data_IF_620466069485
#
_entry.id   IF_620466069485
#
_cell.length_a   1.000
_cell.length_b   1.000
_cell.length_c   1.000
_cell.angle_alpha   90.00
_cell.angle_beta   90.00
_cell.angle_gamma   90.00
#
_symmetry.space_group_name_H-M   'P 1'
#
loop_
_entity.id
_entity.type
_entity.pdbx_description
1 polymer ?
#
# COMPACT_ATOMS: atom_id res chain seq x y z
N UNK A 1 -5.83 -17.97 -2.25
CA UNK A 1 -4.01 -17.96 -2.27
C UNK A 1 -4.11 -18.52 -0.85
N UNK A 2 -3.44 -19.10 -0.42
CA UNK A 2 -2.96 -19.36 1.04
C UNK A 2 -2.08 -18.37 1.63
N UNK A 3 -2.85 -17.65 2.96
CA UNK A 3 -1.41 -16.83 3.32
C UNK A 3 0.15 -17.90 3.63
N UNK A 4 0.82 -16.89 3.20
CA UNK A 4 2.63 -17.31 3.00
C UNK A 4 2.62 -17.99 1.93
N UNK A 5 1.90 -18.59 0.93
CA UNK A 5 2.11 -18.78 0.18
C UNK A 5 2.66 -17.80 -1.22
N UNK A 6 4.16 -18.07 -1.36
CA UNK A 6 4.68 -17.59 -2.51
C UNK A 6 4.18 -18.14 -3.90
N UNK A 7 4.11 -17.02 -4.74
CA UNK A 7 2.94 -16.85 -5.77
C UNK A 7 3.81 -16.19 -7.02
N UNK A 8 4.58 -16.97 -8.33
CA UNK A 8 5.42 -16.02 -9.41
C UNK A 8 3.97 -15.01 -9.75
N UNK A 9 4.22 -13.86 -10.19
CA UNK A 9 3.61 -13.32 -10.95
C UNK A 9 3.21 -13.79 -12.66
N UNK A 10 2.24 -14.34 -12.89
CA UNK A 10 2.02 -15.11 -14.22
C UNK A 10 0.99 -14.17 -14.84
N UNK A 11 0.88 -12.59 -14.17
CA UNK A 11 0.00 -11.73 -14.77
C UNK A 11 1.00 -11.04 -15.73
N UNK A 12 0.36 -10.49 -17.15
CA UNK A 12 1.41 -10.22 -18.59
C UNK A 12 2.06 -11.06 -18.72
N UNK A 13 3.45 -10.28 -19.07
CA UNK A 13 4.95 -10.90 -19.46
C UNK A 13 5.57 -11.03 -18.46
N UNK A 14 5.21 -11.04 -16.64
CA UNK A 14 6.00 -10.49 -15.76
C UNK A 14 6.92 -11.64 -15.77
N UNK A 15 8.25 -11.36 -14.94
CA UNK A 15 9.18 -12.18 -14.71
C UNK A 15 10.33 -12.02 -13.59
N UNK A 16 10.44 -12.92 -12.78
CA UNK A 16 11.70 -12.75 -11.47
C UNK A 16 10.91 -12.01 -10.60
N UNK A 17 9.30 -12.08 -10.97
CA UNK A 17 8.50 -10.76 -9.45
C UNK A 17 7.50 -12.65 -8.91
N UNK A 18 7.82 -12.19 -7.65
CA UNK A 18 6.74 -13.00 -7.37
C UNK A 18 5.78 -11.95 -6.15
N UNK A 19 4.92 -12.70 -5.03
CA UNK A 19 3.87 -11.72 -4.42
C UNK A 19 3.40 -13.21 -2.97
N UNK A 20 3.46 -12.41 -1.90
CA UNK A 20 3.17 -13.13 -0.77
C UNK A 20 1.34 -12.79 -0.40
N UNK A 21 0.74 -13.02 0.16
CA UNK A 21 -0.08 -12.57 1.33
C UNK A 21 0.35 -12.69 2.51
N UNK A 22 0.38 -11.73 3.29
CA UNK A 22 1.49 -11.37 4.93
C UNK A 22 -0.06 -12.07 5.44
N UNK A 23 -1.63 -12.14 5.60
CA UNK A 23 -2.19 -12.14 6.51
C UNK A 23 -2.89 -11.01 7.30
N UNK A 24 -2.69 -10.03 6.60
CA UNK A 24 -3.09 -8.80 7.21
C UNK A 24 -4.53 -8.54 7.83
N UNK A 25 -4.27 -8.29 9.13
CA UNK A 25 -5.83 -8.16 9.70
C UNK A 25 -6.00 -9.78 10.33
N UNK A 26 -5.50 -11.04 9.65
CA UNK A 26 -6.18 -11.84 9.89
C UNK A 26 -7.17 -11.99 8.60
N UNK A 27 -7.42 -11.67 7.73
CA UNK A 27 -8.03 -11.70 6.59
C UNK A 27 -7.04 -11.82 5.39
N UNK A 28 -7.95 -13.28 4.76
CA UNK A 28 -7.15 -13.70 3.70
C UNK A 28 -7.38 -12.63 2.21
N UNK A 29 -6.51 -12.29 1.41
CA UNK A 29 -6.38 -11.43 0.56
C UNK A 29 -6.53 -10.33 0.57
N UNK A 30 -5.67 -9.41 1.49
CA UNK A 30 -5.98 -8.02 2.27
C UNK A 30 -4.39 -7.56 1.86
N UNK A 31 -3.51 -8.40 2.20
CA UNK A 31 -2.25 -7.46 2.59
C UNK A 31 -1.06 -7.93 1.35
N UNK A 32 -0.74 -7.66 0.41
CA UNK A 32 0.26 -8.64 -0.26
C UNK A 32 1.67 -7.44 -0.13
N UNK A 33 2.62 -8.16 -0.53
CA UNK A 33 3.98 -7.56 0.14
C UNK A 33 4.78 -8.59 -1.84
N UNK A 34 5.86 -7.61 -1.94
CA UNK A 34 6.07 -8.46 -3.44
C UNK A 34 7.70 -8.50 -3.21
N UNK A 35 8.10 -9.79 -4.36
CA UNK A 35 9.69 -9.65 -4.18
C UNK A 35 10.20 -9.67 -5.62
N UNK A 36 10.70 -9.32 -5.92
CA UNK A 36 11.96 -9.43 -7.05
C UNK A 36 13.16 -10.02 -7.52
N UNK A 37 13.22 -11.18 -7.89
CA UNK A 37 14.42 -11.89 -7.49
C UNK A 37 15.68 -11.74 -8.91
N UNK A 38 16.98 -10.59 -9.04
CA UNK A 38 17.57 -9.89 -9.70
C UNK A 38 18.87 -10.28 -9.16
N UNK A 39 19.74 -9.13 -10.15
CA UNK A 39 21.42 -8.98 -9.57
C UNK A 39 21.26 -8.69 -7.73
N UNK A 40 20.51 -7.66 -7.89
CA UNK A 40 19.96 -7.47 -6.20
C UNK A 40 18.81 -7.13 -5.79
N UNK A 41 18.38 -8.33 -4.98
CA UNK A 41 17.15 -9.00 -4.85
C UNK A 41 16.53 -7.83 -4.32
N UNK A 42 14.99 -7.45 -4.38
CA UNK A 42 14.22 -6.70 -3.56
C UNK A 42 12.94 -6.99 -3.42
N UNK A 43 12.48 -6.37 -2.10
CA UNK A 43 11.46 -6.58 -1.90
C UNK A 43 10.78 -4.95 -1.73
N UNK A 44 8.94 -5.01 -2.27
CA UNK A 44 8.60 -3.66 -2.31
C UNK A 44 7.21 -4.10 -1.30
N UNK A 45 7.94 -3.05 -0.10
CA UNK A 45 6.35 -2.98 0.98
C UNK A 45 6.74 -4.47 1.88
N UNK A 46 6.47 -4.39 3.40
CA UNK A 46 6.59 -4.86 4.47
C UNK A 46 5.37 -5.88 5.30
N UNK A 47 4.17 -5.16 4.74
CA UNK A 47 3.40 -5.30 5.68
C UNK A 47 2.87 -4.66 7.02
N UNK A 48 2.48 -5.62 7.98
CA UNK A 48 2.27 -4.64 9.50
C UNK A 48 3.28 -5.18 10.32
N UNK A 49 4.15 -6.45 9.88
CA UNK A 49 5.18 -6.37 10.17
C UNK A 49 5.15 -7.81 11.25
N UNK A 50 3.73 -7.71 11.41
CA UNK A 50 3.32 -9.34 12.39
C UNK A 50 3.66 -10.47 12.17
N UNK A 51 3.83 -10.94 11.38
CA UNK A 51 3.59 -11.79 10.53
C UNK A 51 5.14 -11.71 9.20
N UNK A 52 6.20 -10.44 9.16
CA UNK A 52 7.26 -10.77 8.39
C UNK A 52 8.19 -12.00 8.62
N UNK A 53 8.00 -12.89 9.23
CA UNK A 53 8.41 -14.25 9.08
C UNK A 53 7.76 -14.91 8.02
N UNK A 54 6.88 -15.21 7.38
CA UNK A 54 6.41 -15.46 6.37
C UNK A 54 6.91 -14.55 5.00
N UNK A 55 7.47 -13.73 5.07
CA UNK A 55 7.84 -13.08 4.04
C UNK A 55 9.64 -13.77 3.84
N UNK A 56 10.42 -13.43 5.13
CA UNK A 56 11.82 -14.07 5.22
C UNK A 56 11.73 -15.60 4.60
N UNK A 57 10.43 -16.74 5.20
CA UNK A 57 10.26 -17.92 4.64
C UNK A 57 9.85 -17.95 2.91
N UNK A 58 8.87 -16.43 2.47
CA UNK A 58 9.20 -16.43 1.04
C UNK A 58 10.52 -16.09 0.13
N UNK A 59 10.90 -15.05 1.02
CA UNK A 59 12.41 -14.87 0.33
C UNK A 59 13.65 -16.01 0.05
N UNK A 60 13.65 -17.18 1.28
CA UNK A 60 13.91 -18.12 1.34
C UNK A 60 13.44 -19.55 0.13
N UNK A 61 12.50 -19.55 -0.24
CA UNK A 61 11.83 -20.17 -1.34
C UNK A 61 11.80 -20.03 -2.50
N UNK A 62 11.96 -18.59 -2.60
CA UNK A 62 12.68 -18.06 -4.06
C UNK A 62 14.10 -18.14 -4.19
N UNK A 63 14.73 -18.37 -2.96
CA UNK A 63 16.41 -18.36 -3.18
C UNK A 63 16.73 -17.59 -2.42
N UNK A 64 16.29 -16.09 -2.06
CA UNK A 64 17.10 -15.07 -1.20
C UNK A 64 17.44 -15.53 -0.29
N UNK A 65 18.98 -15.71 0.14
CA UNK A 65 19.32 -15.45 1.59
C UNK A 65 19.60 -14.89 2.04
N UNK A 66 19.53 -14.78 3.40
CA UNK A 66 20.02 -13.30 4.34
C UNK A 66 21.11 -12.67 3.66
N UNK A 67 21.55 -12.78 3.31
CA UNK A 67 23.10 -12.04 3.19
C UNK A 67 22.83 -11.29 1.48
N UNK A 68 21.99 -11.88 0.69
CA UNK A 68 21.51 -11.79 -0.56
C UNK A 68 20.86 -10.87 -0.80
N UNK A 69 19.18 -10.64 -0.16
CA UNK A 69 18.70 -8.96 0.06
C UNK A 69 19.75 -8.23 -0.11
N UNK A 70 19.10 -6.97 -1.03
CA UNK A 70 19.87 -5.80 -1.09
C UNK A 70 19.45 -4.59 -1.19
N UNK A 71 17.94 -5.12 -1.50
CA UNK A 71 16.86 -3.47 -1.13
C UNK A 71 15.44 -3.82 -0.52
N UNK A 72 15.40 -3.06 0.30
CA UNK A 72 13.71 -2.86 0.51
C UNK A 72 13.55 -1.80 0.07
N UNK A 73 12.75 -1.66 -0.80
CA UNK A 73 11.50 -0.36 -1.24
C UNK A 73 10.07 -0.66 -0.52
N UNK A 74 10.24 0.95 0.21
CA UNK A 74 8.92 1.46 0.72
C UNK A 74 7.66 2.40 0.03
N UNK A 75 6.77 1.77 -0.62
CA UNK A 75 6.37 2.54 -1.35
C UNK A 75 5.53 4.33 -0.62
N UNK A 76 5.42 3.73 0.57
CA UNK A 76 5.09 4.70 1.92
C UNK A 76 5.23 4.35 3.25
N UNK A 77 5.34 5.24 4.18
CA UNK A 77 5.42 4.95 5.62
C UNK A 77 4.67 4.81 6.39
N UNK A 78 3.35 4.30 5.71
CA UNK A 78 2.26 3.68 6.49
C UNK A 78 2.38 2.80 7.18
N UNK A 79 2.04 2.53 8.68
CA UNK A 79 2.59 0.66 9.19
C UNK A 79 1.73 -0.52 8.45
N UNK A 80 1.07 -0.18 7.77
CA UNK A 80 0.09 -1.40 7.15
C UNK A 80 1.40 -1.94 5.76
N UNK A 81 2.21 -0.90 5.04
CA UNK A 81 3.30 -1.00 4.30
C UNK A 81 4.55 -1.15 4.77
N UNK A 82 5.51 -0.32 6.03
CA UNK A 82 6.35 -0.13 6.30
C UNK A 82 6.53 -0.96 7.56
N UNK A 83 5.61 -1.66 8.34
CA UNK A 83 5.60 -2.20 9.44
C UNK A 83 6.94 -2.99 9.75
N UNK A 84 6.73 -4.10 8.65
CA UNK A 84 7.86 -4.96 8.95
C UNK A 84 9.61 -4.42 8.30
N UNK A 85 9.46 -3.52 8.23
CA UNK A 85 10.60 -3.01 7.48
C UNK A 85 12.22 -3.25 8.51
N UNK A 86 11.96 -2.79 9.65
CA UNK A 86 12.61 -2.93 11.13
C UNK A 86 13.39 -4.33 11.20
N UNK A 87 12.58 -5.19 10.99
CA UNK A 87 12.52 -6.64 10.98
C UNK A 87 13.41 -7.37 10.28
N UNK A 88 12.88 -6.55 9.16
CA UNK A 88 13.36 -7.03 7.70
C UNK A 88 14.84 -7.10 7.58
N UNK A 89 15.18 -5.80 7.75
CA UNK A 89 16.38 -4.70 8.01
C UNK A 89 17.40 -5.40 8.74
N UNK A 90 17.07 -5.81 10.43
CA UNK A 90 17.45 -6.63 11.13
C UNK A 90 17.93 -7.88 10.68
N UNK A 91 17.27 -8.72 9.95
CA UNK A 91 17.65 -9.93 9.55
C UNK A 91 18.52 -10.08 8.25
N UNK A 92 18.55 -9.31 7.42
CA UNK A 92 18.96 -8.66 6.16
C UNK A 92 20.07 -7.71 6.30
N UNK A 93 21.35 -8.07 6.64
CA UNK A 93 22.33 -7.00 7.36
C UNK A 93 22.65 -6.03 5.92
N UNK A 94 23.02 -6.90 4.58
CA UNK A 94 23.06 -6.12 3.60
C UNK A 94 22.08 -5.19 2.73
N UNK A 95 20.78 -5.76 3.06
CA UNK A 95 19.89 -4.83 2.57
C UNK A 95 19.92 -3.12 2.91
N UNK A 96 19.79 -2.58 2.09
CA UNK A 96 19.14 -1.03 2.39
C UNK A 96 17.74 -0.78 2.41
N UNK A 97 17.17 -0.20 2.84
CA UNK A 97 16.12 0.17 2.99
C UNK A 97 15.51 1.99 2.17
N UNK A 98 15.07 1.86 0.94
CA UNK A 98 14.52 2.90 0.19
C UNK A 98 13.47 3.41 0.58
N UNK A 99 13.44 4.59 0.94
CA UNK A 99 11.88 5.27 1.33
C UNK A 99 11.83 6.99 0.79
N UNK A 100 10.75 6.86 0.57
CA UNK A 100 10.30 8.70 0.52
C UNK A 100 11.19 9.94 1.37
N UNK A 101 11.77 10.51 1.25
CA UNK A 101 12.42 11.36 1.56
C UNK A 101 11.64 11.78 3.10
N UNK A 102 10.42 12.22 2.68
CA UNK A 102 9.25 13.01 3.40
C UNK A 102 8.88 12.03 4.73
N UNK A 103 9.53 10.97 4.43
CA UNK A 103 9.17 9.68 5.58
C UNK A 103 10.27 8.96 5.99
N UNK A 104 11.36 9.85 5.82
CA UNK A 104 12.88 8.75 5.93
C UNK A 104 12.74 8.81 7.69
N UNK A 105 12.71 10.02 7.91
CA UNK A 105 12.67 10.16 9.40
C UNK A 105 11.99 9.02 10.40
N UNK A 106 11.00 8.83 9.99
CA UNK A 106 10.23 8.04 11.08
C UNK A 106 10.49 6.23 10.93
N UNK A 107 11.10 6.29 9.75
CA UNK A 107 11.82 5.36 9.58
C UNK A 107 12.98 4.66 10.72
N UNK A 108 13.80 5.68 11.19
CA UNK A 108 14.61 5.73 12.00
C UNK A 108 14.32 5.64 13.27
N UNK A 109 13.42 6.92 13.77
CA UNK A 109 12.18 6.81 15.04
C UNK A 109 10.88 6.70 14.73
N UNK A 110 9.92 5.57 15.21
CA UNK A 110 9.18 5.21 14.53
C UNK A 110 7.72 5.81 15.52
N UNK A 111 8.38 6.48 16.74
CA UNK A 111 7.21 6.63 17.98
C UNK A 111 6.60 7.50 17.06
N UNK A 112 6.87 8.68 16.54
CA UNK A 112 5.05 9.79 16.21
C UNK A 112 4.62 9.06 15.62
N UNK A 113 4.67 7.64 14.35
CA UNK A 113 4.34 6.48 13.17
C UNK A 113 3.57 6.02 14.09
N UNK A 114 3.92 5.40 14.88
CA UNK A 114 3.20 4.42 15.84
C UNK A 114 2.32 5.42 16.70
N UNK A 115 1.99 6.26 17.61
CA UNK A 115 1.56 7.21 17.79
C UNK A 115 -0.11 7.22 16.71
N UNK A 116 0.28 7.95 15.74
CA UNK A 116 -0.44 8.64 14.54
C UNK A 116 -1.48 7.14 14.10
N UNK A 117 -0.64 6.08 13.53
CA UNK A 117 -1.40 4.87 13.51
C UNK A 117 -2.61 4.33 14.81
N UNK A 118 -1.95 3.95 15.65
CA UNK A 118 -2.91 3.73 16.73
C UNK A 118 -4.27 4.69 16.93
N UNK A 119 -4.15 6.15 16.77
CA UNK A 119 -5.50 6.73 16.48
C UNK A 119 -5.95 6.81 15.78
N UNK A 120 -5.32 6.30 14.49
CA UNK A 120 -6.37 6.39 12.62
C UNK A 120 -6.67 4.85 13.06
N UNK A 121 -6.16 3.85 13.61
CA UNK A 121 -6.46 2.02 13.25
C UNK A 121 -7.58 1.94 14.25
N UNK A 122 -7.18 2.37 15.78
CA UNK A 122 -7.99 2.24 17.15
C UNK A 122 -7.48 0.57 17.49
N UNK A 123 -8.74 -0.30 17.23
CA UNK A 123 -8.59 -1.51 18.01
C UNK A 123 -8.12 -2.48 16.81
N UNK A 124 -7.78 -2.06 15.82
CA UNK A 124 -7.27 -2.95 14.73
C UNK A 124 -5.65 -2.93 15.07
N UNK A 125 -5.10 -2.10 16.20
CA UNK A 125 -3.51 -1.52 16.21
C UNK A 125 -3.36 -3.42 17.22
N UNK A 126 -4.39 -4.12 17.71
CA UNK A 126 -3.99 -5.60 18.00
C UNK A 126 -3.59 -6.49 16.98
N UNK A 127 -3.76 -5.89 15.46
CA UNK A 127 -2.87 -6.82 14.43
C UNK A 127 -1.41 -6.74 14.21
N UNK A 128 -1.09 -5.35 14.89
CA UNK A 128 -0.02 -4.78 14.72
C UNK A 128 0.99 -4.91 15.33
N UNK A 129 2.49 -5.26 15.01
CA UNK A 129 3.58 -5.33 16.10
C UNK A 129 3.97 -3.85 16.05
N UNK A 130 5.03 -3.33 17.15
CA UNK A 130 5.25 -2.32 17.04
C UNK A 130 6.72 -2.32 16.16
N UNK A 131 6.78 -1.64 15.55
CA UNK A 131 7.90 -1.45 14.27
C UNK A 131 9.11 -1.47 14.70
N UNK A 132 10.26 -2.02 14.69
CA UNK A 132 11.66 -1.79 14.63
C UNK A 132 12.30 -0.71 14.07
N UNK A 133 12.93 0.15 14.73
CA UNK A 133 13.86 1.37 14.03
C UNK A 133 14.79 0.77 13.15
N UNK A 134 14.83 1.41 11.97
CA UNK A 134 15.83 1.09 10.79
C UNK A 134 17.38 2.31 11.07
N UNK A 135 18.67 1.10 11.30
CA UNK A 135 19.66 2.22 11.37
C UNK A 135 19.60 3.37 10.73
N UNK A 136 19.93 4.80 10.54
CA UNK A 136 19.83 5.71 9.80
C UNK A 136 20.93 5.70 8.93
N UNK A 137 22.03 4.58 8.84
CA UNK A 137 23.15 4.45 7.75
C UNK A 137 22.49 3.31 6.89
N UNK A 138 21.00 2.81 6.91
CA UNK A 138 20.59 1.67 5.76
C UNK A 138 19.82 2.26 5.40
N UNK A 139 19.18 3.85 5.73
CA UNK A 139 18.09 4.49 5.24
C UNK A 139 18.57 4.84 3.81
N UNK A 140 17.85 4.73 2.64
CA UNK A 140 18.80 5.56 1.26
C UNK A 140 17.51 6.23 1.07
N UNK A 141 17.06 7.45 1.26
CA UNK A 141 16.04 8.86 0.43
C UNK A 141 15.95 8.67 -0.51
N UNK A 142 14.18 8.20 -1.34
CA UNK A 142 14.05 8.31 -2.65
C UNK A 142 13.53 9.68 -2.92
N UNK A 143 13.53 9.96 -3.85
CA UNK A 143 12.72 11.06 -4.54
C UNK A 143 12.10 10.97 -5.98
N UNK A 144 10.81 11.60 -6.34
CA UNK A 144 10.22 11.75 -7.83
C UNK A 144 11.44 11.84 -8.90
N UNK A 145 11.59 10.84 -9.32
CA UNK A 145 12.47 10.92 -10.71
C UNK A 145 13.36 10.03 -10.57
N UNK A 146 13.67 9.34 -9.44
CA UNK A 146 14.93 8.57 -9.22
C UNK A 146 14.30 6.86 -9.37
N UNK A 147 15.87 6.67 -9.69
CA UNK A 147 15.60 5.11 -10.13
C UNK A 147 16.85 3.89 -9.15
N UNK A 148 15.88 3.08 -8.66
CA UNK A 148 16.45 1.73 -7.58
C UNK A 148 17.24 0.43 -8.80
N UNK A 149 18.19 0.61 -9.33
CA UNK A 149 18.70 -0.37 -10.07
C UNK A 149 18.88 -1.62 -9.55
N UNK A 150 18.36 -2.99 -10.22
CA UNK A 150 18.37 -4.14 -9.77
C UNK A 150 18.96 -4.97 -10.30
N UNK A 151 19.40 -4.80 -11.45
CA UNK A 151 20.29 -5.46 -13.04
C UNK A 151 19.39 -5.12 -14.03
N UNK A 152 18.63 -6.37 -14.40
CA UNK A 152 17.87 -6.54 -15.23
C UNK A 152 16.62 -5.36 -15.10
N UNK A 153 16.20 -5.82 -13.97
CA UNK A 153 14.68 -5.01 -13.21
C UNK A 153 15.38 -3.35 -12.66
N UNK A 154 14.58 -2.12 -12.55
CA UNK A 154 14.58 -1.02 -11.78
C UNK A 154 13.59 -0.99 -11.72
N UNK A 155 13.65 -0.08 -10.25
CA UNK A 155 12.34 0.57 -9.90
C UNK A 155 12.47 2.19 -10.32
N UNK A 156 11.91 2.53 -10.84
CA UNK A 156 11.46 4.21 -11.42
C UNK A 156 10.81 4.53 -9.85
N UNK A 157 11.16 5.59 -9.48
CA UNK A 157 10.17 6.58 -8.61
C UNK A 157 9.52 6.90 -8.99
N UNK A 158 7.72 7.38 -8.71
CA UNK A 158 6.78 8.48 -9.34
C UNK A 158 6.56 8.80 -8.37
N UNK A 159 6.05 9.79 -7.65
CA UNK A 159 5.08 10.65 -6.81
C UNK A 159 4.14 10.58 -6.78
N UNK A 160 3.21 9.66 -6.13
CA UNK A 160 1.46 10.32 -5.83
C UNK A 160 0.84 10.33 -4.51
N UNK A 161 1.26 11.60 -4.28
CA UNK A 161 1.29 11.90 -3.27
C UNK A 161 -0.25 12.47 -2.36
N UNK A 162 -1.39 11.98 -3.03
CA UNK A 162 -2.57 12.16 -3.11
C UNK A 162 -3.47 11.01 -1.63
N UNK A 163 -2.86 9.84 -1.85
CA UNK A 163 -3.24 9.13 -0.30
C UNK A 163 -2.13 9.90 1.06
N UNK A 164 -1.16 9.86 0.68
CA UNK A 164 -0.45 10.32 1.54
C UNK A 164 0.82 11.25 1.05
N UNK A 165 1.10 12.01 1.02
CA UNK A 165 2.39 13.20 0.81
C UNK A 165 3.60 12.78 0.82
N UNK A 166 3.93 11.53 1.55
CA UNK A 166 5.46 10.55 1.13
C UNK A 166 5.20 9.00 0.70
N UNK A 167 3.59 9.41 -0.48
CA UNK A 167 3.50 8.09 -1.07
C UNK A 167 4.56 8.35 -2.47
N UNK A 168 4.85 7.50 -3.04
CA UNK A 168 5.28 6.76 -4.22
C UNK A 168 4.97 5.42 -4.66
N UNK A 169 5.26 5.71 -6.48
CA UNK A 169 4.82 4.29 -6.39
C UNK A 169 5.79 3.50 -7.46
N UNK A 170 6.44 2.74 -7.66
CA UNK A 170 7.23 2.25 -8.51
C UNK A 170 7.30 1.54 -9.59
N UNK A 171 7.49 1.81 -11.10
CA UNK A 171 7.18 1.41 -11.93
C UNK A 171 8.76 0.57 -12.99
N UNK A 172 8.35 -1.22 -12.61
CA UNK A 172 9.42 -1.65 -13.31
C UNK A 172 9.01 -1.76 -14.64
N UNK A 173 9.56 -1.34 -15.66
CA UNK A 173 9.55 -1.56 -17.27
C UNK A 173 10.12 -2.77 -17.75
N UNK A 174 10.46 -3.55 -16.95
CA UNK A 174 11.36 -4.84 -17.52
C UNK A 174 10.18 -5.82 -17.85
N UNK A 175 8.77 -5.87 -16.64
CA UNK A 175 8.10 -6.60 -16.36
C UNK A 175 6.12 -5.50 -16.57
N UNK A 176 6.61 -4.36 -17.91
CA UNK A 176 5.81 -3.84 -17.67
C UNK A 176 4.42 -3.43 -16.46
N UNK A 177 4.77 -2.91 -15.40
CA UNK A 177 4.05 -3.15 -14.39
C UNK A 177 4.33 -2.13 -13.50
N UNK A 178 3.35 -1.45 -12.52
CA UNK A 178 3.87 -0.94 -11.67
C UNK A 178 3.21 -1.02 -10.54
N UNK A 179 4.02 -1.25 -8.99
CA UNK A 179 3.47 -1.07 -7.96
C UNK A 179 2.95 0.06 -7.25
N UNK A 180 1.82 -0.33 -7.06
CA UNK A 180 0.45 0.81 -7.08
C UNK A 180 1.10 1.79 -5.68
N UNK A 181 1.20 0.77 -4.84
CA UNK A 181 1.05 1.45 -3.90
C UNK A 181 -0.54 2.00 -3.64
N UNK A 182 -1.09 2.55 -2.78
CA UNK A 182 -2.51 2.84 -2.77
C UNK A 182 -3.02 4.22 -3.71
N UNK A 183 -2.12 3.86 -5.05
CA UNK A 183 -2.34 5.11 -5.67
C UNK A 183 -4.03 4.89 -6.56
N UNK A 184 -3.76 3.44 -6.99
CA UNK A 184 -4.86 2.75 -7.15
C UNK A 184 -6.00 2.34 -7.13
N UNK A 185 -6.45 2.51 -5.69
CA UNK A 185 -6.85 2.31 -5.03
C UNK A 185 -6.48 1.07 -4.31
N UNK A 186 -7.94 -0.26 -3.89
CA UNK A 186 -7.60 -1.38 -3.14
C UNK A 186 -8.33 -2.39 -4.27
N UNK A 187 -7.89 -3.24 -5.11
CA UNK A 187 -8.24 -4.50 -5.64
C UNK A 187 -9.25 -5.01 -5.05
N UNK A 188 -9.98 -5.85 -5.21
CA UNK A 188 -10.86 -6.98 -4.55
C UNK A 188 -11.13 -8.33 -5.75
N UNK A 189 -10.64 -9.03 -5.96
CA UNK A 189 -10.47 -10.11 -7.49
C UNK A 189 -11.92 -11.26 -6.82
N UNK A 190 -12.27 -11.33 -5.67
CA UNK A 190 -13.64 -12.26 -5.68
C UNK A 190 -14.69 -11.55 -6.36
N UNK A 191 -14.65 -10.06 -6.07
CA UNK A 191 -15.86 -9.67 -6.96
C UNK A 191 -15.51 -8.98 -7.80
N UNK A 192 -14.47 -8.48 -8.13
CA UNK A 192 -13.67 -8.28 -9.54
C UNK A 192 -14.26 -6.64 -9.50
N UNK A 193 -13.46 -5.86 -8.21
CA UNK A 193 -13.76 -4.46 -8.51
C UNK A 193 -12.78 -3.69 -7.59
N UNK A 194 -13.04 -2.82 -7.94
CA UNK A 194 -11.83 -1.46 -6.76
C UNK A 194 -12.88 -1.04 -6.13
N UNK A 195 -11.92 -0.73 -4.48
CA UNK A 195 -12.45 -0.23 -3.38
C UNK A 195 -11.88 1.18 -3.23
N UNK A 196 -12.08 2.53 -2.46
CA UNK A 196 -11.67 3.39 -2.03
C UNK A 196 -10.52 3.03 -1.14
N UNK A 197 -9.77 4.54 -1.25
CA UNK A 197 -8.58 4.24 -0.42
C UNK A 197 -8.49 5.90 0.30
N UNK A 198 -8.80 6.04 1.15
CA UNK A 198 -8.83 7.74 1.85
C UNK A 198 -8.56 7.63 3.39
N UNK A 199 -6.98 7.56 3.64
CA UNK A 199 -6.60 7.38 4.88
C UNK A 199 -6.76 8.61 5.62
N UNK A 200 -7.13 8.91 6.97
CA UNK A 200 -7.29 9.87 7.68
C UNK A 200 -5.14 10.65 7.64
N UNK A 201 -4.51 11.49 7.90
CA UNK A 201 -5.36 12.98 7.96
C UNK A 201 -5.13 13.18 6.54
N UNK A 202 -4.15 13.24 5.73
CA UNK A 202 -3.19 13.38 4.65
C UNK A 202 -4.18 13.22 3.25
N UNK A 203 -5.35 12.52 2.80
CA UNK A 203 -6.05 12.35 1.68
C UNK A 203 -6.02 13.67 0.97
N UNK A 204 -5.79 13.47 0.22
CA UNK A 204 -6.44 14.70 -0.66
C UNK A 204 -6.85 14.41 -2.56
N UNK A 205 -8.30 14.13 -2.98
CA UNK A 205 -9.05 13.79 -4.02
C UNK A 205 -8.36 14.05 -5.03
N UNK A 206 -8.39 15.41 -5.03
CA UNK A 206 -7.40 16.75 -6.40
C UNK A 206 -5.96 15.85 -6.26
N UNK A 207 -4.98 15.88 -4.99
CA UNK A 207 -3.94 14.95 -5.85
C UNK A 207 -3.94 13.60 -6.43
N UNK A 208 -5.05 12.57 -5.59
CA UNK A 208 -5.53 11.67 -5.95
C UNK A 208 -5.90 11.26 -7.79
N UNK A 209 -6.62 12.19 -7.55
CA UNK A 209 -7.06 12.50 -9.09
C UNK A 209 -5.72 12.71 -10.28
N UNK A 210 -5.20 13.23 -9.29
CA UNK A 210 -3.68 14.16 -10.13
C UNK A 210 -2.61 12.37 -10.09
N UNK A 211 -2.40 11.71 -9.45
CA UNK A 211 -1.51 10.18 -9.02
C UNK A 211 -2.58 9.43 -10.01
N UNK A 212 -3.84 9.51 -10.32
CA UNK A 212 -4.34 8.88 -11.57
C UNK A 212 -3.97 8.71 -12.84
N UNK A 213 -4.31 9.75 -13.38
CA UNK A 213 -3.66 10.87 -14.76
C UNK A 213 -2.01 10.45 -14.53
N UNK A 214 -1.16 10.27 -13.77
CA UNK A 214 0.02 9.80 -13.88
C UNK A 214 0.14 7.96 -13.93
N UNK A 215 -0.83 7.53 -13.16
CA UNK A 215 -0.18 6.15 -14.10
C UNK A 215 -0.85 5.85 -14.98
N UNK A 216 -2.04 6.78 -15.49
CA UNK A 216 -2.22 6.44 -16.82
C UNK A 216 -1.20 7.02 -18.14
N UNK A 217 -0.74 7.70 -17.41
CA UNK A 217 0.67 8.57 -18.59
C UNK A 217 2.26 7.33 -18.51
N UNK A 218 1.91 5.95 -17.31
CA UNK A 218 2.78 5.14 -17.85
C UNK A 218 2.55 3.70 -18.31
N UNK A 219 1.20 4.21 -18.50
CA UNK A 219 1.03 3.05 -19.85
C UNK A 219 0.48 1.51 -19.46
N UNK A 220 1.34 0.97 -18.31
CA UNK A 220 1.08 -0.27 -17.82
C UNK A 220 0.50 -1.10 -18.36
N UNK A 221 0.72 -2.72 -18.59
CA UNK A 221 0.37 -4.03 -18.59
C UNK A 221 -0.24 -4.25 -17.22
N UNK A 222 0.48 -3.94 -16.53
CA UNK A 222 0.53 -5.08 -14.80
C UNK A 222 0.47 -3.62 -13.87
N UNK A 223 -0.84 -3.84 -12.97
CA UNK A 223 -1.30 -3.23 -11.95
C UNK A 223 -0.60 -4.26 -10.57
N UNK A 224 0.53 -3.95 -10.20
CA UNK A 224 0.77 -4.56 -8.42
C UNK A 224 0.24 -4.03 -7.28
N UNK A 225 -0.77 -4.04 -6.71
CA UNK A 225 -1.51 -3.70 -5.43
C UNK A 225 -1.03 -4.29 -4.62
N UNK A 226 -0.56 -3.72 -3.11
CA UNK A 226 -0.49 -3.97 -2.00
C UNK A 226 -1.88 -4.60 -0.95
N UNK A 227 -2.82 -4.16 -1.47
CA UNK A 227 -4.06 -4.55 -0.95
C UNK A 227 -5.29 -5.06 -2.21
N UNK A 228 -4.69 -5.52 -2.98
CA UNK A 228 -3.44 -6.75 -2.95
C UNK A 228 -3.54 -7.50 -4.40
N UNK A 229 -2.31 -8.25 -5.03
CA UNK A 229 -2.02 -9.24 -5.72
C UNK A 229 -2.22 -7.98 -7.38
N UNK A 230 -1.91 -8.98 -8.24
CA UNK A 230 -1.25 -8.37 -9.35
C UNK A 230 -2.85 -8.86 -10.58
N UNK A 231 -2.83 -7.32 -10.92
CA UNK A 231 -4.06 -7.42 -12.02
C UNK A 231 -3.70 -6.97 -13.25
N UNK A 232 -3.70 -7.98 -14.81
CA UNK A 232 -3.83 -7.39 -15.80
C UNK A 232 -4.61 -6.35 -16.32
N UNK A 233 -4.30 -5.27 -16.41
CA UNK A 233 -5.06 -4.21 -17.42
C UNK A 233 -5.07 -3.90 -19.00
N UNK A 234 -3.58 -4.43 -19.35
CA UNK A 234 -3.32 -3.79 -20.62
C UNK A 234 -3.80 -2.81 -21.07
N UNK A 235 -4.33 -2.84 -22.14
CA UNK A 235 -5.11 -1.74 -23.58
C UNK A 235 -6.00 -1.03 -22.79
N UNK A 236 -6.46 -1.84 -21.33
CA UNK A 236 -7.82 -1.26 -20.69
C UNK A 236 -7.39 -0.30 -18.82
N UNK A 237 -5.70 -0.15 -19.07
CA UNK A 237 -5.19 0.29 -17.89
C UNK A 237 -6.11 2.02 -17.63
N UNK A 238 -6.50 2.50 -18.84
CA UNK A 238 -7.29 3.52 -18.62
C UNK A 238 -8.51 3.70 -18.00
N UNK A 239 -9.44 2.60 -18.20
CA UNK A 239 -10.44 1.96 -17.92
C UNK A 239 -10.34 1.99 -16.39
N UNK A 240 -9.43 0.94 -15.71
CA UNK A 240 -9.42 0.57 -14.31
C UNK A 240 -9.00 1.91 -13.58
N UNK A 241 -8.09 2.96 -14.36
CA UNK A 241 -7.97 4.22 -13.64
C UNK A 241 -8.94 4.67 -13.85
N UNK A 242 -10.18 5.04 -14.74
CA UNK A 242 -11.06 5.64 -14.50
C UNK A 242 -12.46 5.14 -13.75
N UNK A 243 -12.06 3.87 -13.67
CA UNK A 243 -12.86 3.11 -12.22
C UNK A 243 -13.08 3.83 -11.17
N UNK A 244 -11.57 3.44 -10.43
CA UNK A 244 -11.04 3.67 -9.21
C UNK A 244 -11.55 5.46 -9.18
N UNK A 245 -11.18 6.56 -10.44
CA UNK A 245 -11.08 7.85 -10.19
C UNK A 245 -13.53 8.32 -9.59
N UNK A 246 -14.12 7.11 -10.14
CA UNK A 246 -14.90 7.28 -10.19
C UNK A 246 -15.44 6.71 -8.61
N UNK A 247 -15.01 5.15 -8.03
CA UNK A 247 -15.40 4.64 -6.90
C UNK A 247 -14.99 6.03 -5.50
N UNK A 248 -13.48 6.85 -5.84
CA UNK A 248 -13.08 7.94 -5.29
C UNK A 248 -14.30 9.04 -4.98
N UNK A 249 -14.70 9.61 -6.21
CA UNK A 249 -15.54 10.59 -6.79
C UNK A 249 -16.87 10.35 -5.84
N UNK A 250 -17.27 9.26 -6.33
CA UNK A 250 -18.73 8.77 -5.56
C UNK A 250 -18.39 8.57 -3.73
N UNK A 251 -17.60 8.43 -3.91
CA UNK A 251 -17.41 8.19 -2.23
C UNK A 251 -17.13 9.07 -1.15
N UNK A 252 -16.55 10.17 -1.71
CA UNK A 252 -16.59 12.02 -1.34
C UNK A 252 -17.20 12.37 -1.03
N UNK A 253 -18.65 12.46 -2.75
CA UNK A 253 -19.84 12.90 -2.31
C UNK A 253 -20.69 12.19 -1.42
N UNK A 254 -20.36 11.02 -1.06
CA UNK A 254 -21.41 10.56 -0.28
C UNK A 254 -21.40 10.81 1.20
N UNK A 255 -19.94 10.58 1.65
CA UNK A 255 -19.54 11.03 2.74
C UNK A 255 -20.18 12.93 2.97
N UNK A 256 -19.60 13.49 2.44
CA UNK A 256 -20.17 14.92 1.93
C UNK A 256 -21.89 14.87 2.49
N UNK A 257 -22.26 14.10 1.27
CA UNK A 257 -23.44 14.12 1.64
C UNK A 257 -24.10 14.02 3.12
N UNK A 258 -23.61 12.20 3.41
CA UNK A 258 -23.96 12.55 4.94
C UNK A 258 -23.60 13.18 6.16
N UNK A 259 -22.32 14.09 5.89
CA UNK A 259 -22.07 14.86 6.91
C UNK A 259 -23.06 16.16 7.04
N UNK A 260 -24.13 16.49 5.95
CA UNK A 260 -25.13 17.40 5.63
C UNK A 260 -26.60 17.23 6.64
N UNK A 261 -26.06 16.10 6.33
CA UNK A 261 -27.99 14.61 7.23
C UNK A 261 -27.95 14.82 8.46
N UNK A 262 -25.87 14.25 8.68
CA UNK A 262 -26.01 13.62 10.25
C UNK A 262 -25.75 14.97 11.32
N UNK A 263 -25.75 14.13 12.58
CA UNK A 263 -25.75 15.72 13.66
C UNK A 263 -24.11 16.12 13.84
N UNK A 264 -23.24 14.73 13.38
CA UNK A 264 -21.86 14.80 14.07
C UNK A 264 -20.88 13.60 13.23
N UNK A 265 -19.52 13.96 13.08
CA UNK A 265 -18.68 12.75 12.01
C UNK A 265 -18.77 11.75 12.37
N UNK A 266 -18.87 11.99 14.03
CA UNK A 266 -19.27 10.43 14.39
C UNK A 266 -20.18 8.98 14.44
N UNK A 267 -21.72 10.12 13.69
CA UNK A 267 -22.68 9.78 13.26
C UNK A 267 -22.31 9.00 11.69
N UNK A 268 -21.26 10.08 11.44
CA UNK A 268 -21.66 9.66 9.69
C UNK A 268 -20.58 8.20 9.70
N UNK A 269 -19.48 7.99 10.78
CA UNK A 269 -18.45 7.32 10.75
C UNK A 269 -19.37 5.78 10.87
N UNK A 270 -20.02 6.06 11.51
CA UNK A 270 -21.06 4.61 12.04
C UNK A 270 -21.90 4.14 11.20
N UNK A 271 -22.71 5.55 10.21
CA UNK A 271 -23.51 4.77 9.19
C UNK A 271 -22.77 4.34 7.69
N UNK A 272 -21.53 4.70 8.00
CA UNK A 272 -20.65 3.89 6.61
C UNK A 272 -19.96 2.84 7.03
N UNK A 273 -19.65 2.37 8.76
CA UNK A 273 -19.57 1.37 9.47
C UNK A 273 -20.31 0.38 9.46
N UNK A 274 -21.54 0.49 9.24
CA UNK A 274 -22.69 -0.60 9.34
C UNK A 274 -23.24 -0.64 8.08
N UNK A 275 -22.97 -0.11 6.95
CA UNK A 275 -23.50 0.17 5.82
C UNK A 275 -22.41 -1.02 4.58
N UNK A 276 -21.20 -1.43 5.34
CA UNK A 276 -20.54 -1.71 4.67
C UNK A 276 -21.08 -2.50 3.97
N UNK A 277 -20.35 -2.87 2.79
CA UNK A 277 -21.08 -4.52 1.49
C UNK A 277 -19.93 -5.39 1.57
N UNK A 278 -19.03 -4.93 2.06
CA UNK A 278 -17.73 -6.17 2.18
C UNK A 278 -17.61 -7.21 2.93
N UNK A 279 -18.47 -7.39 3.83
CA UNK A 279 -19.02 -7.72 4.93
C UNK A 279 -18.67 -9.63 4.30
N UNK A 280 -18.98 -10.08 3.50
CA UNK A 280 -19.09 -11.51 2.95
C UNK A 280 -17.61 -11.30 2.21
N UNK A 281 -16.76 -10.66 1.90
CA UNK A 281 -15.24 -10.92 1.68
C UNK A 281 -14.11 -10.95 2.80
N UNK A 282 -14.52 -9.71 3.83
CA UNK A 282 -13.74 -9.52 4.38
C UNK A 282 -14.39 -9.74 5.97
N UNK A 283 -15.33 -10.50 6.02
CA UNK A 283 -15.90 -10.18 7.56
C UNK A 283 -16.42 -8.88 8.04
N UNK A 284 -17.16 -8.86 9.31
CA UNK A 284 -17.91 -7.86 9.81
C UNK A 284 -16.70 -7.04 10.19
N UNK A 285 -15.84 -7.34 10.96
CA UNK A 285 -14.73 -6.22 11.51
C UNK A 285 -13.51 -5.44 10.77
N UNK A 286 -13.43 -6.46 9.89
CA UNK A 286 -12.58 -5.40 8.88
C UNK A 286 -13.01 -4.71 7.98
N UNK A 287 -14.79 -5.04 7.10
CA UNK A 287 -15.32 -4.45 6.43
C UNK A 287 -15.58 -3.17 6.90
N UNK A 288 -16.14 -3.30 8.61
CA UNK A 288 -16.52 -2.24 8.97
C UNK A 288 -15.80 -0.99 9.71
N UNK A 289 -14.36 -1.70 9.93
CA UNK A 289 -13.34 -0.58 10.49
C UNK A 289 -12.24 -0.34 9.09
N UNK A 290 -12.55 -0.63 7.99
CA UNK A 290 -12.22 0.09 6.46
C UNK A 290 -12.90 1.24 6.48
N UNK A 291 -14.15 1.18 6.46
CA UNK A 291 -15.28 2.15 6.60
C UNK A 291 -15.14 3.13 7.32
N UNK A 292 -14.19 2.85 8.22
CA UNK A 292 -14.42 3.81 9.48
C UNK A 292 -13.28 4.48 9.33
N UNK A 293 -12.59 4.10 8.95
CA UNK A 293 -10.78 4.68 8.10
C UNK A 293 -11.04 5.69 7.34
N UNK A 294 -11.62 4.97 6.53
CA UNK A 294 -11.77 5.59 4.74
C UNK A 294 -12.93 6.94 5.14
N UNK A 295 -13.68 7.09 5.60
CA UNK A 295 -15.04 8.21 6.20
C UNK A 295 -14.14 8.95 7.51
N UNK A 296 -13.18 8.85 7.80
CA UNK A 296 -12.15 9.78 8.96
C UNK A 296 -11.94 10.32 7.97
N UNK A 297 -10.66 9.72 6.37
CA UNK A 297 -10.06 10.69 5.96
C UNK A 297 -10.59 12.08 4.85
N UNK A 298 -11.98 11.36 4.47
CA UNK A 298 -12.87 12.32 3.50
C UNK A 298 -13.47 13.06 4.72
N UNK A 299 -13.65 13.13 5.78
CA UNK A 299 -14.05 13.98 6.59
C UNK A 299 -13.08 15.11 7.13
N UNK A 300 -11.98 14.37 7.28
CA UNK A 300 -10.49 15.28 7.33
C UNK A 300 -10.24 16.33 6.07
N UNK A 301 -10.33 15.66 4.93
CA UNK A 301 -10.31 16.23 3.74
C UNK A 301 -11.50 17.52 3.26
N UNK A 302 -12.50 17.27 3.66
CA UNK A 302 -13.82 18.33 3.68
C UNK A 302 -13.45 19.41 4.37
N UNK A 303 -12.55 19.05 6.18
CA UNK A 303 -12.31 20.34 6.54
C UNK A 303 -10.99 21.48 6.16
N UNK A 304 -10.33 20.38 5.59
CA UNK A 304 -9.53 21.06 5.07
C UNK A 304 -9.44 22.28 3.69
N UNK A 305 -10.77 21.92 2.85
CA UNK A 305 -11.19 22.80 1.84
C UNK A 305 -11.92 23.80 2.07
N UNK A 306 -12.94 23.79 3.57
CA UNK A 306 -13.50 24.90 4.09
C UNK A 306 -12.69 25.73 4.35
N UNK A 307 -11.51 25.87 4.51
CA UNK A 307 -10.61 26.92 5.42
C UNK A 307 -10.12 28.13 4.20
#
# INVERSE_FOLDING_TARGET
MEVGDVRNVTTGDCSDLYYLDTGMYETDGYGAVYILDDERPAVVDTGIGTNYDLLREGLAEVGIGTADLEVIALTHVHLDHAGGAGFLAADYPNADVYVPALGADHMADPSRLVAGTKNAVGEQWQYYVEPEPVPASRIVDIDDGDVIDLGTHELRVHGAPGHAPHQVVFEDPANDAVFTADAAGIWVPEIEAIRETSPPSNFDLEQCLADIEMLAELDPDVFCYPHFGPRYVGDDADVALEEYATVLEEWVDAVAAKRRELEDDDAVIEYFASASDLTDVWGDEKASEEAKLNTRGVLGYLDHREM
#
